data_IF_280548145028
#
_entry.id   IF_280548145028
#
_cell.length_a   1.000
_cell.length_b   1.000
_cell.length_c   1.000
_cell.angle_alpha   90.00
_cell.angle_beta   90.00
_cell.angle_gamma   90.00
#
_symmetry.space_group_name_H-M   'P 1'
#
loop_
_entity.id
_entity.type
_entity.pdbx_description
1 polymer ?
#
# COMPACT_ATOMS: atom_id res chain seq x y z
N UNK A 1 17.36 1.45 14.91
CA UNK A 1 16.98 0.57 14.74
C UNK A 1 16.42 1.30 13.39
N UNK A 2 16.34 -0.33 12.45
CA UNK A 2 16.08 -0.27 10.80
C UNK A 2 14.71 -0.67 10.37
N UNK A 3 14.21 0.02 9.56
CA UNK A 3 12.90 -0.16 8.80
C UNK A 3 12.68 -1.80 8.92
N UNK A 4 14.16 -2.60 8.78
CA UNK A 4 13.22 -3.62 9.45
C UNK A 4 13.00 -4.24 10.64
N UNK A 5 13.50 -3.75 11.61
CA UNK A 5 13.17 -4.43 12.76
C UNK A 5 12.10 -3.37 13.61
N UNK A 6 11.73 -2.67 12.45
CA UNK A 6 10.90 -1.54 13.17
C UNK A 6 9.06 -2.53 12.25
N UNK A 7 9.14 -3.30 11.36
CA UNK A 7 8.35 -3.71 10.76
C UNK A 7 8.09 -5.29 11.61
N UNK A 8 9.02 -5.49 12.12
CA UNK A 8 9.24 -6.90 12.96
C UNK A 8 8.73 -6.90 13.97
N UNK A 9 8.59 -5.45 14.86
CA UNK A 9 7.94 -5.29 15.94
C UNK A 9 6.94 -5.08 15.98
N UNK A 10 6.26 -4.67 14.73
CA UNK A 10 4.99 -4.19 14.39
C UNK A 10 3.98 -5.50 14.20
N UNK A 11 4.84 -6.50 13.49
CA UNK A 11 3.99 -7.76 13.51
C UNK A 11 3.77 -8.16 15.30
N UNK A 12 4.21 -7.77 15.57
CA UNK A 12 4.37 -8.76 17.28
C UNK A 12 3.46 -7.88 17.96
N UNK A 13 3.64 -6.42 17.83
CA UNK A 13 2.18 -5.60 18.34
C UNK A 13 1.00 -6.26 18.08
N UNK A 14 0.80 -6.24 16.63
CA UNK A 14 -0.46 -6.54 15.76
C UNK A 14 -0.76 -7.89 16.04
N UNK A 15 -0.12 -8.77 16.15
CA UNK A 15 -0.62 -9.84 17.19
C UNK A 15 -1.27 -9.96 18.42
N UNK A 16 0.00 -8.84 19.32
CA UNK A 16 -1.14 -9.09 20.60
C UNK A 16 -2.44 -7.76 20.59
N UNK A 17 -2.45 -7.14 19.59
CA UNK A 17 -3.42 -6.41 19.75
C UNK A 17 -4.44 -6.78 18.91
N UNK A 18 -4.45 -8.42 18.39
CA UNK A 18 -5.87 -8.66 17.63
C UNK A 18 -5.62 -7.91 16.76
N UNK A 19 -5.12 -7.39 15.83
CA UNK A 19 -5.33 -6.48 14.92
C UNK A 19 -5.44 -7.24 14.09
N UNK A 20 -6.47 -8.09 13.45
CA UNK A 20 -6.18 -9.08 11.65
C UNK A 20 -5.86 -8.36 10.48
N UNK A 21 -6.29 -7.02 10.64
CA UNK A 21 -5.98 -6.65 9.40
C UNK A 21 -4.44 -6.44 8.90
N UNK A 22 -4.37 -5.38 9.97
CA UNK A 22 -2.51 -4.79 9.84
C UNK A 22 -1.73 -6.00 10.15
N UNK A 23 -2.09 -7.23 10.96
CA UNK A 23 -1.12 -8.34 10.67
C UNK A 23 -1.24 -9.20 9.32
N UNK A 24 -2.19 -9.26 8.92
CA UNK A 24 -1.83 -9.85 7.56
C UNK A 24 -0.71 -9.60 6.93
N UNK A 25 -1.63 -7.41 7.06
CA UNK A 25 -0.54 -7.03 5.53
C UNK A 25 1.01 -6.90 6.49
N UNK A 26 1.34 -6.76 7.78
CA UNK A 26 2.73 -6.97 8.27
C UNK A 26 3.32 -8.30 7.76
N UNK A 27 2.40 -9.55 8.22
CA UNK A 27 3.26 -10.42 7.17
C UNK A 27 3.14 -11.02 5.59
N UNK A 28 2.21 -10.46 4.81
CA UNK A 28 2.76 -10.36 3.87
C UNK A 28 3.96 -9.44 3.16
N UNK A 29 4.04 -8.09 4.16
CA UNK A 29 5.21 -7.39 4.00
C UNK A 29 6.44 -8.23 4.33
N UNK A 30 6.50 -9.06 5.54
CA UNK A 30 8.26 -9.74 5.95
C UNK A 30 8.15 -10.51 4.95
N UNK A 31 7.49 -11.26 4.42
CA UNK A 31 7.47 -12.11 3.54
C UNK A 31 7.71 -12.08 2.07
N UNK A 32 7.52 -10.77 1.71
CA UNK A 32 7.90 -10.18 0.62
C UNK A 32 9.37 -9.88 0.47
N UNK A 33 9.59 -9.10 1.45
CA UNK A 33 10.81 -8.72 2.36
C UNK A 33 12.28 -9.94 2.03
N UNK A 34 11.73 -11.05 2.35
CA UNK A 34 12.64 -11.90 2.72
C UNK A 34 12.62 -12.90 1.15
N UNK A 35 11.49 -12.95 0.25
CA UNK A 35 12.01 -13.21 -0.97
C UNK A 35 13.13 -11.74 -1.87
N UNK A 36 12.28 -10.81 -1.81
CA UNK A 36 13.52 -10.21 -2.13
C UNK A 36 15.08 -10.27 -1.92
N UNK A 37 15.76 -10.17 -0.87
CA UNK A 37 16.39 -11.13 0.47
C UNK A 37 16.88 -12.24 -0.31
N UNK A 38 16.31 -13.51 -0.35
CA UNK A 38 16.41 -14.62 -1.46
C UNK A 38 16.97 -14.23 -2.73
N UNK A 39 16.59 -13.74 -3.42
CA UNK A 39 16.45 -13.06 -4.53
C UNK A 39 18.05 -12.34 -5.16
N UNK A 40 18.33 -11.31 -3.91
CA UNK A 40 19.54 -10.92 -4.39
C UNK A 40 20.71 -11.14 -3.21
N UNK A 41 20.14 -12.45 -2.49
CA UNK A 41 21.55 -13.19 -2.16
C UNK A 41 22.26 -12.19 -1.27
N UNK A 42 21.26 -11.36 -0.58
CA UNK A 42 21.53 -10.11 0.28
C UNK A 42 20.64 -9.71 1.73
N UNK A 43 21.55 -8.81 2.46
CA UNK A 43 20.96 -8.22 3.27
C UNK A 43 20.17 -7.08 2.74
N UNK A 44 18.84 -6.79 3.14
CA UNK A 44 18.11 -5.47 2.27
C UNK A 44 18.48 -4.16 3.02
N UNK A 45 19.28 -3.02 2.51
CA UNK A 45 18.68 -1.65 3.44
C UNK A 45 17.71 -1.20 3.51
N UNK A 46 17.48 -0.10 3.81
CA UNK A 46 16.13 0.44 4.49
C UNK A 46 15.47 1.00 3.20
N UNK A 47 16.36 1.65 2.13
CA UNK A 47 15.91 2.15 0.95
C UNK A 47 15.23 0.75 0.00
N UNK A 48 15.93 -0.18 -0.06
CA UNK A 48 15.02 -1.65 -0.62
C UNK A 48 13.93 -2.14 -0.29
N UNK A 49 13.85 -1.99 1.47
CA UNK A 49 12.33 -2.31 2.13
C UNK A 49 11.47 -1.42 1.59
N UNK A 50 11.93 0.15 1.29
CA UNK A 50 10.75 1.24 1.00
C UNK A 50 10.94 0.57 -0.42
N UNK A 51 11.62 0.00 -1.67
CA UNK A 51 10.84 -0.20 -3.01
C UNK A 51 9.56 -1.19 -3.04
N UNK A 52 10.26 -2.22 -1.57
CA UNK A 52 9.09 -3.20 -1.43
C UNK A 52 8.15 -2.61 -1.73
N UNK A 53 7.61 -2.16 -0.37
CA UNK A 53 6.48 -1.17 0.52
C UNK A 53 5.90 -0.15 -0.83
N UNK A 54 6.53 0.64 -1.69
CA UNK A 54 6.31 1.08 -2.58
C UNK A 54 5.52 -0.02 -3.83
N UNK A 55 6.04 -0.80 -4.23
CA UNK A 55 5.40 -1.87 -5.26
C UNK A 55 4.20 -2.79 -4.56
N UNK A 56 4.42 -2.88 -3.55
CA UNK A 56 3.30 -3.28 -2.45
C UNK A 56 2.07 -2.75 -2.32
N UNK A 57 2.42 -1.30 -2.18
CA UNK A 57 1.25 0.00 -2.59
C UNK A 57 0.47 0.05 -3.74
N UNK A 58 1.24 -0.01 -4.82
CA UNK A 58 1.05 -0.13 -6.19
C UNK A 58 0.37 -1.48 -6.59
N UNK A 59 0.53 -2.56 -6.47
CA UNK A 59 -0.22 -3.56 -6.09
C UNK A 59 -1.46 -3.64 -6.18
N UNK A 60 -1.28 -3.46 -4.74
CA UNK A 60 -3.13 -3.45 -4.05
C UNK A 60 -3.87 -1.94 -4.63
N UNK A 61 -3.47 -0.92 -5.38
CA UNK A 61 -4.14 0.22 -5.92
C UNK A 61 -4.61 -0.40 -7.38
N UNK A 62 -3.76 -1.11 -8.19
CA UNK A 62 -4.45 -1.87 -9.25
C UNK A 62 -5.16 -2.97 -8.98
N UNK A 63 -5.01 -3.32 -8.01
CA UNK A 63 -6.78 -4.50 -7.78
C UNK A 63 -7.57 -3.97 -6.79
N UNK A 64 -7.16 -2.75 -6.20
CA UNK A 64 -8.20 -2.41 -5.98
C UNK A 64 -9.55 -1.58 -6.77
N UNK A 65 -8.70 -0.89 -8.13
CA UNK A 65 -9.37 -0.72 -9.22
C UNK A 65 -9.93 -1.66 -10.39
N UNK A 66 -9.39 -2.26 -10.31
CA UNK A 66 -10.02 -3.72 -10.56
C UNK A 66 -11.45 -4.38 -10.00
N UNK A 67 -11.00 -4.48 -9.05
CA UNK A 67 -12.18 -4.79 -7.97
C UNK A 67 -13.66 -4.27 -8.53
N UNK A 68 -13.29 -2.43 -8.15
CA UNK A 68 -14.29 -1.40 -8.22
C UNK A 68 -14.51 -1.63 -9.54
N UNK A 69 -13.81 -1.42 -11.32
CA UNK A 69 -14.23 -1.62 -12.14
C UNK A 69 -15.33 -3.40 -12.25
N UNK A 70 -15.01 -4.65 -11.39
CA UNK A 70 -16.03 -5.76 -11.66
C UNK A 70 -17.07 -5.46 -10.83
N UNK A 71 -17.42 -3.97 -10.24
CA UNK A 71 -18.62 -4.22 -9.40
C UNK A 71 -18.18 -4.88 -7.81
N UNK A 72 -17.18 -5.50 -7.78
CA UNK A 72 -16.61 -5.75 -6.19
C UNK A 72 -16.67 -5.12 -4.93
N UNK A 73 -17.27 -3.91 -4.28
CA UNK A 73 -16.50 -2.88 -3.88
C UNK A 73 -16.00 -3.19 -2.40
N UNK A 74 -16.75 -4.15 -2.19
CA UNK A 74 -16.02 -4.77 -0.58
C UNK A 74 -14.53 -5.18 -0.82
N UNK A 75 -14.38 -5.90 -1.31
CA UNK A 75 -12.71 -6.15 -2.02
C UNK A 75 -11.74 -5.30 -2.14
N UNK A 76 -12.58 -3.64 -3.10
CA UNK A 76 -11.62 -2.86 -3.16
C UNK A 76 -11.65 -1.83 -2.22
N UNK A 77 -12.34 -2.03 -1.29
CA UNK A 77 -12.61 -1.37 0.29
C UNK A 77 -11.32 -2.22 1.25
N UNK A 78 -11.38 -3.33 1.08
CA UNK A 78 -9.90 -4.15 1.65
C UNK A 78 -8.54 -3.47 1.08
N UNK A 79 -8.52 -3.85 0.09
CA UNK A 79 -7.08 -3.07 -0.31
C UNK A 79 -6.50 -1.95 -0.02
N UNK A 80 -7.77 -0.84 -0.20
CA UNK A 80 -7.31 0.71 0.48
C UNK A 80 -7.21 0.52 1.73
N UNK A 81 -8.09 -0.19 2.38
CA UNK A 81 -7.58 -0.49 4.14
C UNK A 81 -6.03 -0.76 4.05
N UNK A 82 -5.81 -1.83 3.48
CA UNK A 82 -4.70 -2.52 3.40
C UNK A 82 -3.60 -1.42 3.07
N UNK A 83 -3.42 -0.50 2.34
CA UNK A 83 -2.30 0.58 1.34
C UNK A 83 -2.68 0.88 2.98
N UNK A 84 -3.43 2.11 3.51
CA UNK A 84 -3.11 2.76 4.69
C UNK A 84 -2.43 2.45 5.44
N UNK A 85 -2.15 0.70 5.86
CA UNK A 85 -1.20 0.19 6.62
C UNK A 85 0.14 0.20 5.97
N UNK A 86 0.49 -0.09 5.09
CA UNK A 86 1.76 0.14 4.37
C UNK A 86 2.38 1.29 3.97
N UNK A 87 1.12 2.39 3.86
CA UNK A 87 1.83 3.75 3.88
C UNK A 87 2.40 4.62 5.04
N UNK A 88 2.15 3.85 6.63
CA UNK A 88 2.66 4.32 7.94
C UNK A 88 4.33 4.06 7.75
N UNK A 89 4.92 2.98 6.94
CA UNK A 89 6.10 2.86 6.48
C UNK A 89 7.09 3.90 5.70
N UNK A 90 6.24 4.55 5.26
CA UNK A 90 6.72 5.02 4.15
C UNK A 90 6.94 6.69 4.69
N UNK A 91 7.91 7.31 4.09
CA UNK A 91 8.67 8.39 4.59
C UNK A 91 7.03 9.05 3.63
N UNK A 92 7.09 10.58 4.52
CA UNK A 92 5.88 11.56 4.06
C UNK A 92 5.95 11.92 2.95
N UNK A 93 7.14 12.44 2.10
CA UNK A 93 7.45 12.76 0.84
C UNK A 93 7.17 11.39 -0.04
N UNK A 94 7.11 10.26 0.44
CA UNK A 94 7.11 9.26 -0.78
C UNK A 94 5.68 8.57 -0.52
N UNK A 95 4.67 9.05 0.44
CA UNK A 95 3.55 8.65 0.70
C UNK A 95 2.61 9.89 -0.49
N UNK A 96 3.00 10.95 0.14
CA UNK A 96 2.38 11.67 -1.19
C UNK A 96 2.74 11.92 -2.51
N UNK A 97 4.39 11.98 -2.84
CA UNK A 97 4.18 11.54 -4.28
C UNK A 97 3.11 9.99 -4.80
N UNK A 98 3.09 8.81 -3.77
CA UNK A 98 2.59 7.68 -4.27
C UNK A 98 1.06 8.02 -4.35
N UNK A 99 0.10 8.88 -3.58
CA UNK A 99 -1.12 9.75 -3.44
C UNK A 99 -0.91 10.52 -4.57
N UNK A 100 -0.22 11.28 -5.20
CA UNK A 100 -0.52 12.16 -6.31
C UNK A 100 -0.20 11.62 -7.20
N UNK A 101 0.86 10.33 -7.43
CA UNK A 101 0.38 9.69 -8.42
C UNK A 101 -0.56 8.82 -9.13
N UNK A 102 -1.76 7.98 -7.62
CA UNK A 102 -2.74 7.45 -7.75
C UNK A 102 -3.93 8.51 -8.20
N UNK A 103 -3.97 9.60 -7.66
CA UNK A 103 -4.79 10.42 -7.92
C UNK A 103 -4.46 11.07 -9.59
N UNK A 104 -3.22 10.55 -9.75
CA UNK A 104 -3.38 11.24 -11.52
C UNK A 104 -3.78 10.30 -12.50
N UNK A 105 -3.29 8.74 -11.84
CA UNK A 105 -3.87 7.74 -12.72
C UNK A 105 -5.57 7.61 -12.58
N UNK A 106 -5.92 7.80 -11.45
CA UNK A 106 -7.21 7.89 -10.99
C UNK A 106 -8.00 9.07 -12.36
N UNK A 107 -7.71 10.29 -12.33
CA UNK A 107 -8.03 11.07 -13.15
C UNK A 107 -7.77 10.57 -14.94
N UNK A 108 -6.55 10.06 -15.00
CA UNK A 108 -6.05 9.55 -16.68
C UNK A 108 -6.92 8.16 -16.88
N UNK A 109 -7.17 7.23 -16.29
CA UNK A 109 -8.72 6.20 -16.17
C UNK A 109 -9.80 7.05 -16.69
N UNK A 110 -10.53 8.06 -15.74
CA UNK A 110 -11.70 8.22 -15.76
C UNK A 110 -12.16 9.54 -17.02
N UNK A 111 -10.78 10.11 -17.65
CA UNK A 111 -11.49 11.06 -18.78
C UNK A 111 -11.95 12.35 -17.78
N UNK A 112 -12.05 12.69 -16.61
CA UNK A 112 -12.78 13.79 -15.78
C UNK A 112 -12.00 15.33 -16.43
N UNK A 113 -12.59 15.87 -17.09
CA UNK A 113 -11.56 16.98 -17.71
C UNK A 113 -12.58 18.03 -16.97
N UNK A 114 -13.23 18.13 -16.32
CA UNK A 114 -13.97 19.42 -15.32
C UNK A 114 -13.74 19.43 -14.34
N UNK A 115 -13.80 20.19 -13.65
CA UNK A 115 -13.58 20.41 -12.01
C UNK A 115 -14.81 20.34 -11.30
N UNK A 116 -16.33 20.26 -12.01
CA UNK A 116 -17.16 19.61 -11.32
C UNK A 116 -17.61 18.26 -10.94
N UNK A 117 -16.40 17.39 -11.91
CA UNK A 117 -15.87 15.87 -10.83
C UNK A 117 -15.04 15.75 -10.07
N UNK A 118 -14.34 16.23 -9.89
CA UNK A 118 -12.87 16.64 -8.75
C UNK A 118 -14.20 16.03 -7.37
N UNK A 119 -15.59 16.14 -7.64
CA UNK A 119 -16.20 16.02 -5.87
C UNK A 119 -16.61 14.93 -5.65
N UNK A 120 -16.52 14.40 -7.08
CA UNK A 120 -16.30 12.45 -7.29
C UNK A 120 -15.29 11.67 -6.74
N UNK A 121 -14.26 12.37 -6.90
CA UNK A 121 -13.17 11.73 -6.95
C UNK A 121 -12.83 11.80 -5.06
N UNK A 122 -12.89 12.80 -4.60
CA UNK A 122 -12.90 12.77 -3.22
C UNK A 122 -13.60 11.78 -2.35
N UNK A 123 -14.77 11.28 -3.20
CA UNK A 123 -16.08 10.30 -2.60
C UNK A 123 -15.77 9.07 -2.59
N UNK A 124 -14.67 8.69 -3.32
CA UNK A 124 -14.29 7.12 -3.83
C UNK A 124 -12.91 6.95 -2.98
N UNK A 125 -12.56 8.30 -2.77
CA UNK A 125 -11.64 7.60 -0.98
C UNK A 125 -11.70 7.68 -0.31
#
# INVERSE_FOLDING_TARGET
>A
MGLLDEITAAVKDAMRKKEKLRLGVLRMLTSEIKNRRIENQCELKDEEILQVITRMVKQRNDSAEQFTKGDREELAEKERAEILVLETYLPEALAEAELERLVQEAIAETQAESKKDMGKVMKAV
#
